data_IF_461049919209
#
_entry.id   IF_461049919209
#
_cell.length_a   1.000
_cell.length_b   1.000
_cell.length_c   1.000
_cell.angle_alpha   90.00
_cell.angle_beta   90.00
_cell.angle_gamma   90.00
#
_symmetry.space_group_name_H-M   'P 1'
#
loop_
_entity.id
_entity.type
_entity.pdbx_description
1 polymer ?
#
# COMPACT_ATOMS: atom_id res chain seq x y z
N UNK A 1 41.73 -36.59 -36.04
CA UNK A 1 42.31 -37.52 -34.77
C UNK A 1 42.27 -36.65 -33.94
N UNK A 2 41.35 -35.92 -33.36
CA UNK A 2 41.49 -35.21 -31.73
C UNK A 2 40.33 -35.35 -31.06
N UNK A 3 40.66 -36.73 -30.00
CA UNK A 3 39.91 -37.04 -29.31
C UNK A 3 39.83 -36.01 -28.28
N UNK A 4 38.17 -35.39 -28.21
CA UNK A 4 37.88 -34.86 -27.29
C UNK A 4 37.22 -36.33 -25.87
N UNK A 5 38.74 -36.36 -24.89
CA UNK A 5 38.19 -37.38 -23.86
C UNK A 5 37.38 -35.94 -22.84
N UNK A 6 35.86 -36.38 -22.70
CA UNK A 6 35.66 -35.67 -21.54
C UNK A 6 35.89 -36.38 -20.27
N UNK A 7 36.26 -35.77 -19.45
CA UNK A 7 36.65 -35.70 -17.83
C UNK A 7 35.52 -35.95 -17.10
N UNK A 8 35.45 -37.29 -16.88
CA UNK A 8 33.66 -37.74 -16.18
C UNK A 8 34.52 -37.99 -14.58
N UNK A 9 35.85 -37.45 -14.00
CA UNK A 9 36.49 -38.01 -12.72
C UNK A 9 36.50 -37.27 -11.70
N UNK A 10 35.73 -35.97 -12.05
CA UNK A 10 35.53 -34.86 -11.17
C UNK A 10 34.59 -34.54 -10.53
N UNK A 11 33.58 -35.11 -10.40
CA UNK A 11 32.11 -34.58 -9.51
C UNK A 11 31.93 -35.84 -8.25
N UNK A 12 32.77 -35.76 -7.46
CA UNK A 12 32.46 -36.04 -5.95
C UNK A 12 31.50 -35.41 -5.77
N UNK A 13 30.20 -36.50 -4.65
CA UNK A 13 28.74 -35.88 -4.98
C UNK A 13 29.05 -34.69 -3.41
N UNK A 14 29.04 -33.58 -3.65
CA UNK A 14 28.84 -32.46 -3.26
C UNK A 14 28.17 -32.92 -1.84
N UNK A 15 28.85 -32.66 -0.63
CA UNK A 15 28.47 -33.26 0.60
C UNK A 15 26.74 -32.52 0.88
N UNK A 16 25.89 -33.50 1.26
CA UNK A 16 24.18 -32.41 1.12
C UNK A 16 25.10 -31.32 2.48
N UNK A 17 24.42 -29.92 1.67
CA UNK A 17 24.74 -28.91 3.00
C UNK A 17 23.50 -29.21 3.50
N UNK A 18 24.01 -28.51 4.99
CA UNK A 18 23.11 -28.63 5.75
C UNK A 18 21.31 -27.77 5.57
N UNK A 19 20.81 -28.31 5.70
CA UNK A 19 19.09 -27.50 5.45
C UNK A 19 19.09 -26.40 6.28
N UNK A 20 19.32 -26.44 7.10
CA UNK A 20 19.33 -24.90 7.99
C UNK A 20 20.10 -23.93 7.17
N UNK A 21 21.11 -23.79 6.50
CA UNK A 21 21.41 -22.87 5.80
C UNK A 21 21.29 -22.48 4.50
N UNK A 22 20.18 -23.00 3.83
CA UNK A 22 19.04 -22.89 2.92
C UNK A 22 18.10 -22.36 3.53
N UNK A 23 17.79 -22.95 4.40
CA UNK A 23 16.38 -21.95 5.65
C UNK A 23 17.08 -20.71 5.68
N UNK A 24 17.97 -20.42 6.50
CA UNK A 24 18.72 -19.12 7.01
C UNK A 24 18.71 -17.82 5.66
N UNK A 25 19.39 -18.93 4.45
CA UNK A 25 19.48 -18.00 3.15
C UNK A 25 18.01 -17.44 2.96
N UNK A 26 17.09 -18.09 2.73
CA UNK A 26 15.46 -17.49 1.81
C UNK A 26 15.09 -17.24 2.98
N UNK A 27 14.91 -16.71 4.40
CA UNK A 27 14.26 -16.10 5.27
C UNK A 27 15.64 -14.71 5.58
N UNK A 28 16.83 -15.03 4.87
CA UNK A 28 17.58 -13.52 4.75
C UNK A 28 16.92 -12.97 3.33
N UNK A 29 16.47 -13.63 2.62
CA UNK A 29 16.23 -13.28 0.91
C UNK A 29 14.72 -12.06 1.20
N UNK A 30 13.76 -13.02 1.68
CA UNK A 30 12.68 -12.16 2.45
C UNK A 30 12.81 -11.40 3.28
N UNK A 31 13.17 -10.93 4.63
CA UNK A 31 12.94 -10.44 5.51
C UNK A 31 14.32 -8.94 4.84
N UNK A 32 15.08 -9.46 4.40
CA UNK A 32 16.27 -8.57 3.50
C UNK A 32 16.06 -7.55 2.58
N UNK A 33 15.37 -7.95 1.63
CA UNK A 33 14.17 -7.28 0.81
C UNK A 33 13.22 -6.43 1.30
N UNK A 34 12.53 -7.03 2.55
CA UNK A 34 11.56 -6.09 3.78
C UNK A 34 12.43 -5.09 4.11
N UNK A 35 13.35 -5.20 4.49
CA UNK A 35 14.02 -4.32 5.06
C UNK A 35 14.84 -2.90 4.39
N UNK A 36 15.57 -3.55 3.19
CA UNK A 36 15.48 -2.45 1.70
C UNK A 36 14.56 -1.58 1.25
N UNK A 37 13.86 -2.01 1.50
CA UNK A 37 12.22 -1.08 1.15
C UNK A 37 11.78 -0.57 2.35
N UNK A 38 11.73 -0.49 3.34
CA UNK A 38 11.55 0.30 4.03
C UNK A 38 11.43 1.66 4.20
N UNK A 39 12.83 2.26 3.79
CA UNK A 39 13.42 3.34 3.32
C UNK A 39 12.36 4.32 2.20
N UNK A 40 12.55 3.14 1.42
CA UNK A 40 11.89 3.38 0.12
C UNK A 40 10.60 3.99 0.14
N UNK A 41 9.78 2.81 1.03
CA UNK A 41 8.13 3.30 1.49
C UNK A 41 8.09 4.27 2.60
N UNK A 42 9.32 4.68 3.03
CA UNK A 42 8.53 5.98 4.25
C UNK A 42 9.22 6.88 3.11
N UNK A 43 10.16 7.33 2.38
CA UNK A 43 10.36 8.56 1.86
C UNK A 43 10.13 8.03 0.27
N UNK A 44 10.37 7.69 -0.21
CA UNK A 44 9.38 7.73 -2.15
C UNK A 44 8.34 6.99 -2.49
N UNK A 45 7.77 7.35 -3.72
CA UNK A 45 6.64 6.77 -3.96
C UNK A 45 6.56 5.57 -4.45
N UNK A 46 5.35 5.12 -5.29
CA UNK A 46 5.02 3.93 -5.81
C UNK A 46 6.11 3.49 -6.92
N UNK A 47 6.22 4.51 -7.84
CA UNK A 47 7.36 4.52 -9.13
C UNK A 47 8.45 4.41 -8.59
N UNK A 48 9.02 4.96 -7.20
CA UNK A 48 10.36 4.80 -6.93
C UNK A 48 10.66 3.11 -6.40
N UNK A 49 9.53 2.32 -5.68
CA UNK A 49 9.32 1.29 -5.18
C UNK A 49 9.28 0.42 -6.70
N UNK A 50 8.77 0.70 -7.43
CA UNK A 50 8.59 -0.72 -9.07
C UNK A 50 9.94 -0.49 -9.33
N UNK A 51 10.71 1.14 -9.89
CA UNK A 51 12.23 1.44 -9.88
C UNK A 51 12.87 0.56 -9.49
N UNK A 52 12.93 0.56 -8.42
CA UNK A 52 14.13 0.26 -7.43
C UNK A 52 14.21 -1.49 -7.61
N UNK A 53 12.59 -2.00 -7.53
CA UNK A 53 12.58 -3.35 -7.59
C UNK A 53 12.98 -3.60 -9.09
N UNK A 54 12.74 -3.58 -10.33
CA UNK A 54 13.52 -3.08 -11.50
C UNK A 54 14.76 -3.18 -11.38
N UNK A 55 15.53 -2.59 -10.70
CA UNK A 55 16.74 -2.10 -10.27
C UNK A 55 17.65 -3.15 -9.74
N UNK A 56 17.05 -4.08 -8.58
CA UNK A 56 17.06 -4.88 -8.20
C UNK A 56 17.32 -5.89 -8.59
N UNK A 57 16.14 -6.72 -9.59
CA UNK A 57 15.94 -7.72 -9.71
C UNK A 57 17.03 -8.34 -10.92
N UNK A 58 18.11 -7.71 -11.38
CA UNK A 58 18.71 -8.52 -12.46
C UNK A 58 20.28 -9.03 -11.43
N UNK A 59 20.90 -7.71 -10.56
CA UNK A 59 22.03 -8.16 -9.67
C UNK A 59 21.54 -9.82 -8.63
N UNK A 60 20.21 -9.40 -8.22
CA UNK A 60 19.58 -10.28 -7.41
C UNK A 60 19.48 -11.72 -7.87
N UNK A 61 19.04 -11.45 -9.28
CA UNK A 61 18.61 -13.15 -10.54
C UNK A 61 20.30 -13.62 -10.71
N UNK A 62 21.60 -13.08 -11.09
CA UNK A 62 22.50 -13.22 -11.39
C UNK A 62 23.38 -14.00 -9.70
N UNK A 63 23.17 -13.48 -8.89
CA UNK A 63 22.98 -13.97 -7.77
C UNK A 63 22.50 -15.53 -7.23
N UNK A 64 21.28 -15.17 -7.47
CA UNK A 64 20.42 -16.64 -7.66
C UNK A 64 21.20 -17.70 -8.28
N UNK A 65 21.52 -17.31 -9.81
CA UNK A 65 22.11 -18.07 -10.70
C UNK A 65 23.16 -18.83 -9.81
N UNK A 66 23.95 -18.02 -9.24
CA UNK A 66 25.68 -18.49 -8.87
C UNK A 66 25.44 -19.32 -8.04
N UNK A 67 24.52 -19.13 -7.25
CA UNK A 67 23.73 -19.48 -5.72
C UNK A 67 23.26 -21.31 -5.85
N UNK A 68 22.84 -21.20 -7.15
CA UNK A 68 22.07 -22.60 -7.63
C UNK A 68 22.61 -23.60 -7.85
N UNK A 69 23.78 -23.57 -8.32
CA UNK A 69 25.09 -24.16 -8.52
C UNK A 69 25.53 -24.94 -7.25
N UNK A 70 25.29 -24.95 -5.80
CA UNK A 70 25.59 -25.14 -4.53
C UNK A 70 24.19 -25.54 -3.89
N UNK A 71 22.54 -24.53 -4.16
CA UNK A 71 21.89 -25.10 -3.19
C UNK A 71 20.36 -25.71 -3.96
N UNK A 72 20.71 -25.63 -5.45
CA UNK A 72 19.39 -25.98 -6.20
C UNK A 72 18.71 -25.32 -6.78
N UNK A 73 17.58 -25.74 -7.21
CA UNK A 73 16.31 -24.47 -7.60
C UNK A 73 15.34 -24.29 -6.26
N UNK A 74 15.55 -24.45 -5.32
CA UNK A 74 15.21 -23.99 -4.10
C UNK A 74 15.77 -22.96 -3.93
N UNK A 75 16.21 -21.89 -4.70
CA UNK A 75 16.51 -20.88 -4.47
C UNK A 75 16.13 -19.97 -5.19
N UNK A 76 15.67 -20.02 -6.44
CA UNK A 76 14.83 -19.32 -6.92
C UNK A 76 13.29 -19.28 -6.26
N UNK A 77 12.59 -20.13 -5.50
CA UNK A 77 11.81 -19.75 -4.46
C UNK A 77 11.70 -18.96 -3.53
N UNK A 78 12.88 -18.85 -2.92
CA UNK A 78 13.18 -18.04 -1.77
C UNK A 78 13.15 -16.47 -2.53
N UNK A 79 13.96 -16.07 -3.77
CA UNK A 79 14.33 -15.24 -4.59
C UNK A 79 12.55 -14.64 -5.30
N UNK A 80 11.79 -15.47 -5.08
CA UNK A 80 10.41 -15.17 -5.80
C UNK A 80 9.34 -14.50 -4.26
N UNK A 81 9.91 -15.29 -3.34
CA UNK A 81 9.31 -15.25 -1.47
C UNK A 81 9.81 -13.47 -1.39
N UNK A 82 11.17 -13.59 -1.70
CA UNK A 82 11.50 -11.97 -1.90
C UNK A 82 11.22 -10.73 -2.75
N UNK A 83 11.22 -11.24 -3.48
CA UNK A 83 10.40 -10.33 -4.16
C UNK A 83 8.86 -9.72 -3.99
N UNK A 84 7.84 -10.38 -3.55
CA UNK A 84 6.79 -10.37 -2.68
C UNK A 84 6.64 -9.47 -1.60
N UNK A 85 7.97 -9.78 -0.45
CA UNK A 85 8.04 -9.07 0.60
C UNK A 85 8.24 -7.73 0.33
N UNK A 86 8.68 -7.38 -1.11
CA UNK A 86 9.48 -5.71 -1.03
C UNK A 86 7.89 -5.00 -1.13
N UNK A 87 7.34 -4.83 -1.95
CA UNK A 87 5.74 -4.34 -2.27
C UNK A 87 5.06 -4.60 -0.63
N UNK A 88 5.18 -5.67 -0.09
CA UNK A 88 4.76 -5.89 0.60
C UNK A 88 5.13 -4.79 2.49
N UNK A 89 6.03 -4.59 2.17
CA UNK A 89 7.15 -3.81 3.00
C UNK A 89 7.49 -2.26 2.63
N UNK A 90 7.41 -2.12 1.59
CA UNK A 90 7.30 -0.20 0.95
C UNK A 90 5.96 -0.10 0.76
N UNK A 91 5.01 -0.85 0.83
CA UNK A 91 3.51 0.43 0.40
C UNK A 91 2.37 -0.10 2.25
N UNK A 92 2.99 -1.50 2.91
CA UNK A 92 2.54 -1.13 4.41
C UNK A 92 3.25 -1.07 5.14
N UNK A 93 4.17 -1.95 5.59
CA UNK A 93 5.45 -1.89 6.82
C UNK A 93 5.96 -0.39 6.89
N UNK A 94 6.94 0.03 6.01
CA UNK A 94 6.89 1.20 5.88
C UNK A 94 6.17 2.40 6.91
N UNK A 95 4.84 2.78 6.61
CA UNK A 95 4.21 3.75 7.09
C UNK A 95 3.92 3.56 8.74
N UNK A 96 3.26 2.08 8.96
CA UNK A 96 3.69 1.77 10.19
C UNK A 96 4.77 2.38 11.30
N UNK A 97 6.20 1.70 10.76
CA UNK A 97 7.20 1.86 10.92
C UNK A 97 7.93 3.00 11.31
N UNK A 98 7.63 4.43 10.35
CA UNK A 98 7.60 5.73 10.09
C UNK A 98 6.92 6.29 11.17
N UNK A 99 5.76 5.82 11.45
CA UNK A 99 4.70 5.94 12.62
C UNK A 99 5.39 6.01 14.16
N UNK A 100 5.89 4.55 14.10
CA UNK A 100 6.38 4.03 15.66
C UNK A 100 7.62 4.87 15.92
N UNK A 101 8.86 5.30 14.86
CA UNK A 101 9.51 5.72 14.81
C UNK A 101 9.73 7.29 15.27
N UNK A 102 8.48 7.54 15.18
CA UNK A 102 7.81 9.41 15.47
C UNK A 102 8.33 9.95 14.27
N UNK A 103 8.52 9.56 13.30
CA UNK A 103 9.55 10.15 12.07
C UNK A 103 7.90 10.78 11.47
N UNK A 104 8.06 11.92 11.78
CA UNK A 104 6.84 13.37 10.91
C UNK A 104 7.41 12.93 9.48
N UNK A 105 6.16 12.04 8.57
CA UNK A 105 5.99 11.91 7.21
C UNK A 105 6.08 13.07 6.98
N UNK A 106 6.74 13.94 5.83
CA UNK A 106 6.83 15.17 5.24
C UNK A 106 5.78 15.88 4.80
N UNK A 107 4.72 14.99 4.64
CA UNK A 107 3.13 15.46 4.16
C UNK A 107 2.68 16.31 5.16
N UNK A 108 2.94 17.17 6.24
CA UNK A 108 2.87 18.60 6.67
C UNK A 108 2.82 19.52 5.75
N UNK A 109 1.91 19.70 4.53
CA UNK A 109 1.80 20.60 3.66
C UNK A 109 0.55 20.91 3.88
N UNK A 110 0.30 22.25 4.52
CA UNK A 110 -0.09 23.64 4.72
C UNK A 110 -1.09 23.03 3.40
N UNK A 111 -2.17 23.27 3.22
CA UNK A 111 -3.50 23.37 2.00
C UNK A 111 -3.20 24.14 1.42
N UNK A 112 -2.02 24.62 0.93
CA UNK A 112 -1.88 25.65 -0.11
C UNK A 112 -2.20 25.40 -1.39
N UNK A 113 -2.47 26.68 -2.31
CA UNK A 113 -2.96 26.48 -3.60
C UNK A 113 -2.55 26.23 -4.82
N UNK A 114 -1.24 25.25 -4.42
CA UNK A 114 -0.23 24.78 -5.17
C UNK A 114 0.92 24.03 -4.47
N UNK A 115 0.80 22.88 -4.77
CA UNK A 115 1.66 21.58 -4.40
C UNK A 115 1.06 20.46 -5.34
N UNK A 116 1.81 20.42 -6.69
CA UNK A 116 1.74 19.40 -7.35
C UNK A 116 2.31 17.60 -6.66
N UNK A 117 1.67 17.53 -5.12
CA UNK A 117 2.09 16.06 -4.50
C UNK A 117 0.41 15.09 -4.82
N UNK A 118 0.58 14.40 -5.83
CA UNK A 118 -0.47 14.03 -6.23
C UNK A 118 -0.72 12.25 -5.51
N UNK A 119 -0.35 11.93 -4.53
CA UNK A 119 -0.20 10.84 -4.14
C UNK A 119 -0.56 10.75 -2.63
N UNK A 120 -0.72 11.90 -1.91
CA UNK A 120 -0.54 11.59 -0.47
C UNK A 120 -1.42 10.81 0.47
N UNK A 121 -1.53 9.47 0.78
CA UNK A 121 -2.59 8.59 1.20
C UNK A 121 -3.36 9.53 2.39
N UNK A 122 -3.07 10.14 3.50
CA UNK A 122 -3.19 10.28 4.54
C UNK A 122 -2.71 11.98 4.84
N UNK A 123 -3.63 12.78 5.00
CA UNK A 123 -3.40 14.45 5.14
C UNK A 123 -3.60 14.40 6.83
N UNK A 124 -2.58 15.38 7.70
CA UNK A 124 -3.24 15.71 8.45
C UNK A 124 -2.79 17.40 8.70
N UNK A 125 -4.19 17.93 9.26
CA UNK A 125 -4.73 19.20 8.94
C UNK A 125 -4.55 19.55 10.51
N UNK A 126 -3.98 20.55 10.52
CA UNK A 126 -3.76 21.16 11.79
C UNK A 126 -4.86 22.87 12.08
N UNK A 127 -5.76 23.01 12.77
CA UNK A 127 -6.86 24.00 13.14
C UNK A 127 -8.14 23.76 11.66
N UNK A 128 -8.22 22.92 11.87
CA UNK A 128 -9.34 23.03 10.63
C UNK A 128 -10.87 22.00 11.22
N UNK A 129 -11.66 22.80 10.65
CA UNK A 129 -12.89 22.07 11.04
C UNK A 129 -14.20 22.26 9.61
N UNK A 130 -15.44 21.41 10.16
CA UNK A 130 -16.07 20.80 8.77
C UNK A 130 -17.22 22.35 8.70
N UNK A 131 -17.53 22.36 7.83
CA UNK A 131 -18.76 23.69 7.46
C UNK A 131 -19.82 22.66 7.44
N UNK A 132 -20.74 22.27 8.26
CA UNK A 132 -22.07 21.46 8.19
C UNK A 132 -23.14 21.93 7.71
N UNK A 133 -22.92 23.72 7.93
CA UNK A 133 -24.48 24.28 7.42
C UNK A 133 -24.49 24.07 5.69
N UNK A 134 -23.04 23.76 5.17
CA UNK A 134 -22.89 23.75 3.54
C UNK A 134 -22.97 22.34 3.32
N UNK A 135 -23.07 20.94 4.26
CA UNK A 135 -23.28 19.76 3.79
C UNK A 135 -24.22 19.80 2.41
N UNK A 136 -23.96 18.87 1.54
CA UNK A 136 -24.42 18.80 0.46
C UNK A 136 -24.94 16.81 0.34
N UNK A 137 -25.99 16.57 -0.29
CA UNK A 137 -26.27 14.91 -0.72
C UNK A 137 -26.30 15.07 -1.80
N UNK A 138 -25.50 13.69 -2.69
CA UNK A 138 -26.19 13.24 -3.90
C UNK A 138 -26.39 11.96 -4.02
N UNK A 139 -27.63 11.63 -4.25
CA UNK A 139 -27.59 9.64 -4.73
C UNK A 139 -27.25 9.86 -6.40
N UNK A 140 -26.34 8.33 -6.20
CA UNK A 140 -25.70 8.02 -7.61
C UNK A 140 -26.64 6.25 -7.59
N UNK A 141 -27.43 5.95 -8.51
CA UNK A 141 -27.36 4.37 -8.95
C UNK A 141 -26.11 4.14 -9.88
N UNK A 142 -25.53 2.85 -9.19
CA UNK A 142 -24.27 1.90 -9.52
C UNK A 142 -25.23 1.35 -10.56
N UNK A 143 -24.78 1.42 -12.00
CA UNK A 143 -25.11 0.04 -12.92
C UNK A 143 -25.27 -1.38 -12.73
N UNK A 144 -26.28 -1.89 -12.57
CA UNK A 144 -26.47 -3.56 -12.21
C UNK A 144 -25.45 -4.16 -13.22
N UNK A 145 -24.11 -5.13 -12.76
CA UNK A 145 -22.99 -5.59 -13.07
C UNK A 145 -24.12 -6.81 -13.90
N UNK A 146 -25.36 -7.39 -12.76
CA UNK A 146 -26.14 -8.38 -13.97
C UNK A 146 -27.70 -8.01 -14.00
N UNK A 147 -28.28 -9.17 -15.48
CA UNK A 147 -29.67 -8.47 -15.37
C UNK A 147 -30.49 -9.27 -14.30
N UNK A 148 -31.46 -8.50 -13.62
CA UNK A 148 -32.20 -8.62 -12.08
C UNK A 148 -31.89 -8.63 -10.84
N UNK A 149 -30.20 -7.69 -11.14
CA UNK A 149 -30.16 -7.12 -9.70
C UNK A 149 -30.31 -5.86 -9.35
N UNK A 150 -31.48 -5.66 -8.16
CA UNK A 150 -31.50 -4.76 -7.34
C UNK A 150 -30.61 -3.51 -7.23
N UNK A 151 -30.55 -2.54 -7.70
CA UNK A 151 -30.19 -1.33 -7.69
C UNK A 151 -30.01 -0.32 -6.73
N UNK A 152 -29.61 -0.62 -5.50
CA UNK A 152 -30.14 0.37 -4.18
C UNK A 152 -29.18 1.68 -4.75
N UNK A 153 -29.68 2.38 -4.28
CA UNK A 153 -29.57 4.06 -4.37
C UNK A 153 -28.08 4.28 -3.26
N UNK A 154 -27.22 4.94 -3.88
CA UNK A 154 -26.40 4.89 -3.19
C UNK A 154 -26.18 6.45 -2.77
N UNK A 155 -25.68 7.15 -1.41
CA UNK A 155 -26.08 8.50 -0.70
C UNK A 155 -24.42 8.91 -0.76
N UNK A 156 -24.15 9.34 -1.64
CA UNK A 156 -22.50 10.37 -0.96
C UNK A 156 -23.03 11.77 -0.31
N UNK A 157 -22.60 11.88 1.01
CA UNK A 157 -22.50 13.45 1.93
C UNK A 157 -21.00 13.97 1.84
N UNK A 158 -21.03 15.15 1.66
CA UNK A 158 -19.83 16.10 1.16
C UNK A 158 -19.99 17.33 1.94
N UNK A 159 -19.14 17.65 2.45
CA UNK A 159 -19.09 18.54 3.45
C UNK A 159 -18.10 19.79 3.25
N UNK A 160 -17.95 21.16 2.95
CA UNK A 160 -16.61 21.87 3.24
C UNK A 160 -15.49 21.82 4.21
N UNK A 161 -13.93 21.26 4.07
CA UNK A 161 -12.80 21.61 4.88
C UNK A 161 -12.62 22.02 5.16
N UNK A 162 -12.39 23.43 5.98
CA UNK A 162 -12.07 24.74 6.18
C UNK A 162 -10.98 24.75 7.51
N UNK A 163 -9.96 25.57 7.25
CA UNK A 163 -9.12 26.05 7.79
C UNK A 163 -9.99 27.48 9.05
N UNK A 164 -9.01 27.33 10.59
CA UNK A 164 -9.77 28.36 11.58
C UNK A 164 -9.84 29.69 10.99
N UNK A 165 -8.75 29.96 10.18
CA UNK A 165 -8.90 31.51 9.47
C UNK A 165 -9.87 31.51 8.02
N UNK A 166 -10.38 30.43 7.69
CA UNK A 166 -11.42 30.70 6.37
C UNK A 166 -12.73 32.06 6.80
N UNK A 167 -12.83 32.52 6.38
CA UNK A 167 -14.07 33.46 5.98
C UNK A 167 -14.90 33.02 4.66
N UNK A 168 -16.28 33.67 5.53
CA UNK A 168 -16.86 33.42 4.07
C UNK A 168 -17.01 33.90 2.78
N UNK A 169 -16.81 33.27 1.57
CA UNK A 169 -16.42 33.95 0.23
C UNK A 169 -15.39 33.67 0.22
N UNK A 170 -14.18 32.85 0.83
CA UNK A 170 -12.99 32.58 0.24
C UNK A 170 -13.23 31.25 -0.09
N UNK A 171 -12.51 30.71 -1.05
CA UNK A 171 -12.28 29.60 -1.82
C UNK A 171 -12.54 27.98 -0.89
N UNK A 172 -13.21 27.24 -1.12
CA UNK A 172 -12.94 25.74 -0.75
C UNK A 172 -12.06 24.95 -1.18
N UNK A 173 -10.88 24.59 -0.62
CA UNK A 173 -10.17 24.22 -1.30
C UNK A 173 -10.12 22.69 -0.96
N UNK A 174 -10.76 22.38 -0.18
CA UNK A 174 -10.48 20.66 1.00
C UNK A 174 -11.89 20.76 1.02
N UNK A 175 -13.04 19.05 0.56
CA UNK A 175 -13.82 18.73 0.92
C UNK A 175 -13.83 17.66 2.09
N UNK A 176 -14.94 17.20 3.04
CA UNK A 176 -14.35 16.09 3.64
C UNK A 176 -15.84 15.08 2.67
N UNK A 177 -15.68 13.89 2.92
CA UNK A 177 -16.60 12.70 2.25
C UNK A 177 -17.03 12.14 3.61
N UNK A 178 -18.20 11.50 3.34
CA UNK A 178 -18.69 10.82 4.77
C UNK A 178 -18.11 9.06 4.10
N UNK A 179 -17.66 8.78 5.15
CA UNK A 179 -17.47 7.36 4.82
C UNK A 179 -18.96 6.37 4.83
N UNK A 180 -19.89 6.89 5.33
CA UNK A 180 -21.00 6.11 5.46
C UNK A 180 -22.12 6.63 4.20
N UNK A 181 -22.04 5.33 3.39
CA UNK A 181 -22.96 5.50 2.06
C UNK A 181 -24.23 5.26 2.11
N UNK A 182 -24.72 5.89 3.30
CA UNK A 182 -26.30 6.02 3.63
C UNK A 182 -27.05 6.56 3.69
N UNK A 183 -28.56 6.41 3.16
CA UNK A 183 -29.35 8.05 3.34
C UNK A 183 -29.27 8.68 4.88
N UNK A 184 -28.70 8.09 5.85
CA UNK A 184 -28.57 8.50 7.11
C UNK A 184 -27.81 9.77 6.76
N UNK A 185 -27.79 10.86 7.17
CA UNK A 185 -26.98 12.10 7.34
C UNK A 185 -25.36 11.60 8.02
N UNK A 186 -24.35 12.17 7.57
CA UNK A 186 -22.95 11.98 8.25
C UNK A 186 -23.25 12.35 9.82
N UNK A 187 -22.52 11.88 10.69
CA UNK A 187 -22.49 12.51 11.85
C UNK A 187 -21.02 13.08 11.82
N UNK A 188 -20.39 13.83 11.32
CA UNK A 188 -19.25 14.98 11.27
C UNK A 188 -19.02 14.96 12.81
N UNK A 189 -19.86 14.85 13.59
CA UNK A 189 -19.26 15.42 14.99
C UNK A 189 -18.65 14.61 15.92
N UNK A 190 -18.73 12.94 15.40
CA UNK A 190 -17.66 11.92 15.64
C UNK A 190 -16.52 12.10 14.50
N UNK A 191 -16.35 12.43 14.08
CA UNK A 191 -15.36 12.24 12.99
C UNK A 191 -14.50 13.49 13.29
N UNK A 192 -12.93 12.76 12.89
CA UNK A 192 -11.80 13.70 13.49
C UNK A 192 -11.39 15.28 12.35
N UNK A 193 -11.46 16.38 12.53
CA UNK A 193 -11.17 17.24 11.49
C UNK A 193 -9.80 17.35 11.03
N UNK A 194 -8.73 17.05 11.98
CA UNK A 194 -7.45 16.75 11.61
C UNK A 194 -6.79 15.85 11.11
N UNK A 195 -7.88 14.85 10.81
CA UNK A 195 -6.72 13.85 9.60
C UNK A 195 -8.12 12.94 8.61
N UNK A 196 -7.61 13.09 7.62
CA UNK A 196 -8.12 12.50 6.19
C UNK A 196 -7.12 11.70 5.50
N UNK A 197 -8.24 10.74 4.84
CA UNK A 197 -7.64 10.09 3.92
C UNK A 197 -7.71 10.76 2.42
N UNK A 198 -7.16 10.99 1.18
CA UNK A 198 -7.07 11.25 0.06
C UNK A 198 -7.77 10.46 -0.64
N UNK A 199 -9.26 10.65 -1.15
CA UNK A 199 -9.94 10.04 -2.39
C UNK A 199 -9.66 9.58 -3.44
N UNK A 200 -8.46 10.58 -3.63
CA UNK A 200 -8.31 10.85 -5.46
C UNK A 200 -8.22 9.38 -6.07
N UNK A 201 -7.30 8.07 -5.58
CA UNK A 201 -7.33 7.26 -5.88
C UNK A 201 -8.58 6.04 -6.02
N UNK A 202 -9.69 6.20 -5.18
CA UNK A 202 -10.78 5.58 -4.83
C UNK A 202 -11.22 5.68 -6.28
N UNK A 203 -11.86 4.15 -6.35
CA UNK A 203 -13.10 4.14 -7.40
C UNK A 203 -14.47 4.69 -7.77
N UNK A 204 -14.69 5.52 -6.50
CA UNK A 204 -15.92 6.00 -6.02
C UNK A 204 -15.31 7.25 -5.86
N UNK A 205 -14.21 8.18 -6.69
CA UNK A 205 -13.75 9.27 -6.76
C UNK A 205 -15.03 10.34 -7.30
N UNK A 206 -15.44 9.93 -8.76
CA UNK A 206 -16.38 10.36 -9.51
C UNK A 206 -17.35 10.74 -9.36
N UNK A 207 -18.06 10.05 -8.22
CA UNK A 207 -19.34 10.07 -7.59
C UNK A 207 -19.09 11.50 -6.28
N UNK A 208 -18.00 11.61 -5.87
CA UNK A 208 -17.90 12.21 -4.99
C UNK A 208 -17.74 13.92 -5.14
N UNK A 209 -16.66 13.51 -6.45
CA UNK A 209 -16.48 14.68 -7.57
C UNK A 209 -17.74 15.69 -8.08
N UNK A 210 -19.18 14.67 -8.24
CA UNK A 210 -20.18 14.94 -8.34
C UNK A 210 -20.75 15.57 -7.46
N UNK A 211 -20.78 14.98 -6.48
CA UNK A 211 -21.18 15.81 -5.09
C UNK A 211 -20.74 17.10 -4.61
N UNK A 212 -19.45 17.35 -5.06
CA UNK A 212 -18.85 18.33 -4.38
C UNK A 212 -19.16 19.49 -5.64
N UNK A 213 -19.26 19.32 -6.99
CA UNK A 213 -19.89 20.21 -7.73
C UNK A 213 -21.13 20.24 -7.47
N UNK A 214 -22.15 19.83 -7.17
CA UNK A 214 -23.54 20.37 -7.08
C UNK A 214 -23.53 21.10 -5.79
N UNK A 215 -22.75 20.84 -4.20
CA UNK A 215 -22.40 21.55 -3.36
C UNK A 215 -22.03 23.16 -3.86
N UNK A 216 -20.96 23.19 -4.34
CA UNK A 216 -20.50 24.04 -4.99
C UNK A 216 -21.46 25.33 -5.83
N UNK A 217 -22.14 24.74 -6.74
CA UNK A 217 -23.65 25.43 -7.59
C UNK A 217 -24.44 25.62 -6.48
N UNK A 218 -24.91 24.64 -5.51
CA UNK A 218 -26.10 25.17 -4.82
C UNK A 218 -25.47 26.16 -3.71
N UNK A 219 -24.23 25.78 -3.46
CA UNK A 219 -23.92 27.16 -1.87
C UNK A 219 -23.25 28.76 -2.79
N UNK A 220 -22.88 28.08 -3.79
CA UNK A 220 -21.88 29.71 -4.42
C UNK A 220 -20.55 29.22 -4.24
N UNK A 221 -19.86 28.30 -3.94
CA UNK A 221 -18.75 28.17 -3.71
C UNK A 221 -17.85 27.77 -5.35
N UNK A 222 -16.60 28.73 -5.71
CA UNK A 222 -15.66 28.55 -6.41
C UNK A 222 -14.71 27.29 -6.10
N UNK A 223 -15.59 26.26 -7.02
CA UNK A 223 -14.50 24.77 -6.92
C UNK A 223 -13.45 25.03 -7.95
N UNK A 224 -12.34 24.07 -7.43
CA UNK A 224 -11.23 24.26 -8.66
C UNK A 224 -11.64 22.77 -9.10
N UNK A 225 -11.36 22.69 -10.45
CA UNK A 225 -11.30 21.82 -11.38
C UNK A 225 -10.45 20.32 -10.66
N UNK A 226 -10.15 20.04 -9.71
CA UNK A 226 -9.54 19.02 -8.99
C UNK A 226 -9.17 19.60 -7.41
N UNK A 227 -10.62 19.01 -6.42
CA UNK A 227 -10.90 19.95 -5.38
C UNK A 227 -10.08 18.75 -4.51
N UNK A 228 -9.55 18.67 -3.64
CA UNK A 228 -9.22 17.90 -2.47
C UNK A 228 -10.06 17.34 -1.69
N UNK A 229 -10.39 16.14 -1.82
CA UNK A 229 -11.49 15.39 -1.52
C UNK A 229 -10.82 14.19 -0.07
N UNK A 230 -11.09 14.20 0.71
CA UNK A 230 -11.12 13.86 1.66
C UNK A 230 -11.65 12.82 2.70
N UNK A 231 -11.64 11.49 3.00
CA UNK A 231 -12.26 10.87 4.14
C UNK A 231 -11.71 11.12 5.42
N UNK A 232 -12.51 11.78 6.04
CA UNK A 232 -12.22 11.92 7.74
C UNK A 232 -12.03 10.96 8.47
N UNK A 233 -10.98 10.36 9.11
CA UNK A 233 -10.49 9.71 9.81
C UNK A 233 -10.94 9.80 11.68
N UNK A 234 -11.61 8.87 12.03
CA UNK A 234 -12.32 8.80 13.35
C UNK A 234 -10.73 8.59 14.42
N UNK A 235 -9.97 7.57 14.00
CA UNK A 235 -9.24 6.75 14.46
C UNK A 235 -7.76 6.53 13.66
N UNK A 236 -7.18 8.04 13.35
CA UNK A 236 -5.81 7.93 12.53
C UNK A 236 -4.23 6.42 13.45
N UNK A 237 -4.74 6.84 14.50
CA UNK A 237 -3.74 5.77 14.97
C UNK A 237 -3.99 4.02 14.85
N UNK A 238 -5.64 3.93 14.60
CA UNK A 238 -6.43 2.71 14.43
C UNK A 238 -5.61 2.11 12.89
N UNK A 239 -5.67 3.02 12.20
CA UNK A 239 -5.95 2.92 10.92
C UNK A 239 -3.95 2.15 10.55
N UNK A 240 -3.03 3.28 10.98
CA UNK A 240 -1.86 2.62 10.51
C UNK A 240 -1.53 1.81 11.04
N UNK A 241 -1.90 0.81 12.71
CA UNK A 241 -1.86 0.30 13.38
C UNK A 241 -2.67 -1.14 12.20
N UNK A 242 -3.33 -0.95 12.07
CA UNK A 242 -4.40 -2.53 10.60
C UNK A 242 -3.22 -1.64 9.27
N UNK A 243 -2.93 -1.35 8.72
CA UNK A 243 -2.08 -0.93 8.02
C UNK A 243 -0.70 -1.91 8.39
N UNK A 244 0.29 -1.49 9.07
CA UNK A 244 1.51 -2.14 9.86
C UNK A 244 1.04 -3.94 10.20
N UNK A 245 0.16 -4.06 10.78
CA UNK A 245 -0.83 -5.04 11.15
C UNK A 245 -0.65 -6.24 9.78
N UNK A 246 -1.00 -5.84 9.04
CA UNK A 246 -1.26 -6.49 7.35
C UNK A 246 0.24 -6.76 6.91
N UNK A 247 1.13 -6.00 7.19
CA UNK A 247 2.33 -5.59 6.45
C UNK A 247 2.95 -6.89 7.19
N UNK A 248 2.98 -7.27 8.76
CA UNK A 248 3.59 -8.05 9.61
C UNK A 248 3.01 -9.67 9.22
N UNK A 249 1.66 -9.43 9.35
CA UNK A 249 0.87 -10.80 8.57
C UNK A 249 1.42 -11.55 6.97
N UNK A 250 1.64 -10.54 6.25
CA UNK A 250 2.36 -10.64 5.10
C UNK A 250 3.50 -11.10 5.07
N UNK A 251 4.36 -10.46 5.64
CA UNK A 251 5.38 -11.01 6.51
C UNK A 251 5.92 -12.30 6.47
N UNK A 252 4.90 -12.44 8.28
CA UNK A 252 5.14 -13.89 8.69
C UNK A 252 3.90 -15.21 7.74
N UNK A 253 3.84 -14.81 7.21
CA UNK A 253 3.12 -15.52 5.95
C UNK A 253 3.99 -15.72 4.54
N UNK A 254 5.20 -15.15 4.28
CA UNK A 254 5.74 -15.55 3.28
C UNK A 254 6.96 -16.19 4.18
N UNK A 255 7.61 -15.60 5.19
CA UNK A 255 8.20 -16.39 5.55
C UNK A 255 8.01 -18.16 6.17
N UNK A 256 6.46 -18.53 6.50
CA UNK A 256 6.13 -19.55 6.91
C UNK A 256 5.90 -20.22 5.68
N UNK A 257 5.30 -19.98 4.01
CA UNK A 257 5.94 -20.43 3.50
C UNK A 257 6.58 -20.67 2.46
N UNK A 258 8.15 -20.22 3.22
CA UNK A 258 9.53 -20.30 2.88
C UNK A 258 9.62 -21.42 3.44
N UNK A 259 9.56 -21.69 5.31
CA UNK A 259 9.63 -22.73 5.87
C UNK A 259 9.29 -23.97 5.57
N UNK A 260 7.53 -23.95 5.31
CA UNK A 260 6.90 -25.39 4.76
C UNK A 260 7.59 -25.61 3.57
N UNK A 261 7.90 -24.53 2.49
CA UNK A 261 8.59 -25.56 0.95
C UNK A 261 9.89 -26.44 1.82
N UNK A 262 10.35 -25.66 2.28
CA UNK A 262 11.70 -26.29 2.78
C UNK A 262 11.97 -27.37 3.72
N UNK A 263 11.02 -27.63 4.47
CA UNK A 263 10.49 -28.90 5.26
C UNK A 263 9.58 -29.76 4.07
N UNK A 264 8.74 -29.54 2.91
CA UNK A 264 8.25 -30.85 2.19
C UNK A 264 9.98 -30.64 1.05
N UNK A 265 10.51 -30.08 0.59
CA UNK A 265 11.78 -29.89 -0.01
C UNK A 265 13.09 -31.14 0.36
N UNK A 266 12.84 -30.74 1.47
CA UNK A 266 13.40 -32.43 2.78
C UNK A 266 13.39 -33.62 2.58
N UNK A 267 11.91 -33.41 3.14
CA UNK A 267 11.50 -34.54 3.15
C UNK A 267 11.16 -35.47 2.00
N UNK A 268 10.87 -34.74 -0.06
CA UNK A 268 11.43 -35.19 -0.77
C UNK A 268 12.47 -35.63 -0.85
N UNK A 269 13.62 -35.21 -0.87
CA UNK A 269 15.04 -35.46 -0.87
C UNK A 269 15.18 -36.69 -0.39
N UNK A 270 15.03 -36.89 0.92
CA UNK A 270 15.09 -38.07 2.02
C UNK A 270 14.38 -39.04 1.35
N UNK A 271 13.09 -39.02 0.64
CA UNK A 271 12.46 -40.22 0.38
C UNK A 271 12.92 -41.17 -1.07
N UNK A 272 13.87 -39.61 -1.99
CA UNK A 272 14.29 -40.23 -2.99
C UNK A 272 15.70 -40.73 -2.88
N UNK A 273 16.33 -40.82 -1.75
CA UNK A 273 17.60 -41.14 -1.33
C UNK A 273 17.83 -42.82 -0.90
N UNK A 274 16.44 -43.62 -0.83
CA UNK A 274 16.14 -44.85 -0.80
C UNK A 274 15.69 -45.33 -1.83
#
# INVERSE_FOLDING_TARGET
MFALVKNWENQRPKRPEPPWRILGLGLLFVNGMAALFLPIGLFGSVFSTVAFLGFLFLPLFFLTLRLTKQYGNAIFFALFLGFLSAPLSGLYLSHAFGFFLGLRTPEQTIIQTESGIFHVRIVQLKNFYFLYKYQSRVTATTKAKAPGSITKPLYFHVAPWVSSDWKEGDPVLAWAACPQISDSVCDWEKESPNVGESLSSSGLYPYYLEAVQEAGKKYGFDIPPKPKILLPLSDPQGALIKTGVYGISGLLALNYIWIIGILIWQRRRNSSGQ
#
